data_IF_748385813887
#
_entry.id   IF_748385813887
#
_cell.length_a   1.000
_cell.length_b   1.000
_cell.length_c   1.000
_cell.angle_alpha   90.00
_cell.angle_beta   90.00
_cell.angle_gamma   90.00
#
_symmetry.space_group_name_H-M   'P 1'
#
loop_
_entity.id
_entity.type
_entity.pdbx_description
1 polymer ?
#
# COMPACT_ATOMS: atom_id res chain seq x y z
N UNK A 1 -40.66 -14.55 -22.34
CA UNK A 1 -40.35 -16.02 -22.39
C UNK A 1 -41.79 -16.35 -22.45
N UNK A 2 -42.14 -17.56 -22.76
CA UNK A 2 -43.28 -18.72 -23.44
C UNK A 2 -43.43 -19.06 -22.46
N UNK A 3 -43.61 -18.47 -20.78
CA UNK A 3 -44.21 -19.21 -19.88
C UNK A 3 -45.75 -19.27 -20.04
N UNK A 4 -46.33 -20.42 -19.57
CA UNK A 4 -47.25 -21.25 -19.48
C UNK A 4 -47.93 -21.05 -17.72
N UNK A 5 -48.65 -20.27 -17.85
CA UNK A 5 -49.49 -19.76 -16.77
C UNK A 5 -49.95 -21.02 -15.61
N UNK A 6 -50.61 -21.98 -16.45
CA UNK A 6 -51.28 -23.40 -15.86
C UNK A 6 -50.25 -24.03 -15.33
N UNK A 7 -49.43 -24.20 -16.22
CA UNK A 7 -47.78 -24.98 -15.94
C UNK A 7 -47.27 -24.32 -14.47
N UNK A 8 -46.95 -23.01 -14.63
CA UNK A 8 -46.68 -22.15 -13.18
C UNK A 8 -47.53 -22.46 -12.33
N UNK A 9 -48.67 -22.27 -11.88
CA UNK A 9 -49.62 -22.45 -10.78
C UNK A 9 -49.57 -23.51 -10.51
N UNK A 10 -49.27 -25.02 -11.18
CA UNK A 10 -49.17 -26.21 -11.06
C UNK A 10 -47.72 -26.60 -10.39
N UNK A 11 -46.55 -26.01 -10.64
CA UNK A 11 -45.53 -25.53 -10.34
C UNK A 11 -45.42 -25.04 -9.16
N UNK A 12 -46.25 -24.11 -8.64
CA UNK A 12 -45.72 -23.03 -6.99
C UNK A 12 -46.31 -24.50 -5.91
N UNK A 13 -47.48 -25.11 -6.73
CA UNK A 13 -47.85 -26.38 -5.93
C UNK A 13 -47.29 -27.42 -5.57
N UNK A 14 -46.26 -27.62 -6.55
CA UNK A 14 -45.27 -28.88 -6.64
C UNK A 14 -44.16 -28.88 -6.12
N UNK A 15 -43.30 -27.78 -6.35
CA UNK A 15 -42.53 -27.08 -5.44
C UNK A 15 -42.25 -27.14 -4.06
N UNK A 16 -43.98 -26.66 -4.09
CA UNK A 16 -43.85 -25.90 -2.20
C UNK A 16 -43.73 -25.10 -1.91
N UNK A 17 -43.96 -24.10 -3.09
CA UNK A 17 -43.76 -22.87 -2.55
C UNK A 17 -44.61 -22.43 -1.41
N UNK A 18 -46.01 -22.57 -1.24
CA UNK A 18 -46.80 -22.33 0.04
C UNK A 18 -46.67 -22.94 0.99
N UNK A 19 -45.53 -23.76 0.99
CA UNK A 19 -44.87 -24.31 2.62
C UNK A 19 -44.45 -23.09 3.11
N UNK A 20 -44.21 -21.58 2.41
CA UNK A 20 -43.67 -21.02 3.01
C UNK A 20 -44.21 -19.65 2.58
N UNK A 21 -44.69 -19.27 1.82
CA UNK A 21 -45.44 -18.39 0.70
C UNK A 21 -47.44 -18.14 1.36
N UNK A 22 -48.03 -17.27 1.48
CA UNK A 22 -49.42 -17.32 0.96
C UNK A 22 -49.39 -16.80 -0.08
N UNK A 23 -50.52 -17.54 -0.88
CA UNK A 23 -51.31 -16.86 -1.90
C UNK A 23 -52.91 -17.28 -1.88
N UNK A 24 -53.27 -15.83 -1.86
CA UNK A 24 -54.70 -15.95 -1.95
C UNK A 24 -55.46 -16.08 -0.45
N UNK A 25 -55.01 -16.34 0.84
CA UNK A 25 -55.46 -17.02 1.30
C UNK A 25 -54.97 -18.57 1.91
N UNK A 26 -54.03 -19.32 0.48
CA UNK A 26 -53.96 -20.58 1.18
C UNK A 26 -51.79 -20.06 0.92
N UNK A 27 -51.32 -21.15 1.90
CA UNK A 27 -50.25 -21.80 2.17
C UNK A 27 -49.85 -20.90 3.68
N UNK A 28 -48.89 -20.64 4.07
CA UNK A 28 -48.15 -20.74 4.94
C UNK A 28 -47.43 -18.84 4.86
N UNK A 29 -47.63 -18.07 6.64
CA UNK A 29 -46.58 -16.97 6.45
C UNK A 29 -45.86 -16.78 6.68
N UNK A 30 -44.82 -18.03 6.74
CA UNK A 30 -43.51 -17.60 6.94
C UNK A 30 -42.57 -16.63 5.60
N UNK A 31 -43.13 -16.83 4.65
CA UNK A 31 -42.16 -15.60 3.80
C UNK A 31 -43.32 -14.73 3.14
N UNK A 32 -43.10 -13.79 2.67
CA UNK A 32 -43.96 -12.58 2.30
C UNK A 32 -45.36 -13.41 1.61
N UNK A 33 -46.14 -12.35 1.51
CA UNK A 33 -47.49 -13.17 1.15
C UNK A 33 -47.39 -12.47 -0.94
N UNK A 34 -47.56 -13.55 -1.53
CA UNK A 34 -47.01 -13.52 -3.04
C UNK A 34 -48.70 -12.75 -3.88
N UNK A 35 -49.93 -12.79 -3.32
CA UNK A 35 -51.52 -12.85 -3.75
C UNK A 35 -51.10 -11.44 -4.72
N UNK A 36 -50.12 -10.96 -3.89
CA UNK A 36 -49.97 -9.42 -5.08
C UNK A 36 -48.67 -8.85 -5.66
N UNK A 37 -47.50 -10.08 -5.63
CA UNK A 37 -46.71 -10.22 -6.02
C UNK A 37 -46.15 -9.49 -7.63
N UNK A 38 -47.39 -8.90 -8.57
CA UNK A 38 -47.13 -8.52 -9.60
C UNK A 38 -47.00 -6.88 -9.37
N UNK A 39 -48.08 -6.76 -8.39
CA UNK A 39 -48.10 -4.97 -7.95
C UNK A 39 -46.59 -4.76 -8.06
N UNK A 40 -45.67 -5.32 -7.15
CA UNK A 40 -44.39 -4.27 -6.72
C UNK A 40 -42.95 -4.70 -7.64
N UNK A 41 -43.16 -5.97 -8.26
CA UNK A 41 -41.82 -6.42 -8.88
C UNK A 41 -41.95 -6.62 -10.80
N UNK A 42 -41.30 -6.72 -11.44
CA UNK A 42 -41.17 -6.94 -12.40
C UNK A 42 -41.38 -8.50 -13.28
N UNK A 43 -41.37 -8.60 -14.22
CA UNK A 43 -41.10 -10.07 -14.68
C UNK A 43 -39.69 -10.85 -14.53
N UNK A 44 -38.67 -9.57 -15.41
CA UNK A 44 -37.17 -10.33 -15.24
C UNK A 44 -36.60 -10.20 -14.03
N UNK A 45 -36.85 -9.93 -13.24
CA UNK A 45 -36.80 -9.61 -11.79
C UNK A 45 -37.31 -10.89 -10.95
N UNK A 46 -38.54 -11.14 -11.32
CA UNK A 46 -38.99 -12.00 -10.66
C UNK A 46 -38.56 -13.38 -10.78
N UNK A 47 -38.34 -13.85 -12.64
CA UNK A 47 -36.94 -14.83 -12.95
C UNK A 47 -36.15 -14.97 -12.36
N UNK A 48 -35.11 -13.60 -12.38
CA UNK A 48 -34.00 -14.28 -11.79
C UNK A 48 -34.31 -14.27 -10.50
N UNK A 49 -34.91 -13.90 -9.59
CA UNK A 49 -34.84 -14.17 -8.14
C UNK A 49 -35.59 -15.62 -7.61
N UNK A 50 -36.26 -16.12 -8.54
CA UNK A 50 -37.26 -17.44 -8.24
C UNK A 50 -35.78 -18.42 -8.78
N UNK A 51 -35.42 -18.10 -9.85
CA UNK A 51 -34.34 -19.07 -10.23
C UNK A 51 -33.03 -19.57 -9.39
N UNK A 52 -32.42 -18.07 -8.85
CA UNK A 52 -31.48 -17.97 -7.74
C UNK A 52 -31.53 -16.67 -7.22
N UNK A 53 -31.77 -16.55 -5.90
CA UNK A 53 -32.25 -15.45 -5.47
C UNK A 53 -30.79 -15.18 -4.07
N UNK A 54 -29.81 -15.94 -4.38
CA UNK A 54 -28.36 -16.08 -3.32
C UNK A 54 -27.39 -15.49 -4.00
N UNK A 55 -27.82 -14.58 -6.02
CA UNK A 55 -27.12 -14.54 -6.85
C UNK A 55 -27.30 -12.93 -6.40
N UNK A 56 -28.80 -12.55 -6.20
CA UNK A 56 -28.92 -11.37 -5.95
C UNK A 56 -28.97 -10.88 -4.19
N UNK A 57 -29.15 -11.87 -3.34
CA UNK A 57 -28.82 -11.33 -2.22
C UNK A 57 -28.27 -12.76 -1.22
N UNK A 58 -27.26 -12.83 -0.84
CA UNK A 58 -26.53 -14.05 -0.88
C UNK A 58 -26.49 -14.78 0.52
N UNK A 59 -27.18 -13.70 1.41
CA UNK A 59 -28.02 -14.55 2.78
C UNK A 59 -29.43 -14.75 2.82
N UNK A 60 -29.39 -14.51 1.80
CA UNK A 60 -31.57 -14.67 1.52
C UNK A 60 -32.04 -15.99 2.72
N UNK A 61 -33.27 -16.33 2.95
CA UNK A 61 -33.70 -17.02 3.53
C UNK A 61 -34.67 -18.06 2.36
N UNK A 62 -34.91 -17.29 1.21
CA UNK A 62 -35.36 -18.16 0.27
C UNK A 62 -34.52 -19.21 -0.35
N UNK A 63 -34.61 -20.82 -0.28
CA UNK A 63 -33.51 -21.62 -0.83
C UNK A 63 -33.27 -21.42 -1.88
N UNK A 64 -32.51 -21.77 -2.71
CA UNK A 64 -32.05 -22.78 -4.22
C UNK A 64 -33.08 -23.70 -4.06
N UNK A 65 -34.07 -23.29 -4.97
CA UNK A 65 -35.09 -24.33 -4.95
C UNK A 65 -34.51 -25.38 -6.58
N UNK A 66 -33.22 -25.23 -7.34
CA UNK A 66 -32.98 -26.43 -8.15
C UNK A 66 -33.81 -26.07 -10.01
N UNK A 67 -34.56 -25.08 -10.10
CA UNK A 67 -35.49 -24.90 -11.14
C UNK A 67 -34.82 -24.54 -12.29
N UNK A 68 -35.28 -25.59 -13.32
CA UNK A 68 -34.66 -24.88 -14.72
C UNK A 68 -35.34 -23.81 -15.31
N UNK A 69 -34.51 -22.98 -16.35
CA UNK A 69 -34.67 -22.36 -17.00
C UNK A 69 -36.87 -21.99 -17.23
N UNK A 70 -37.34 -23.27 -17.78
CA UNK A 70 -38.71 -23.53 -18.75
C UNK A 70 -38.88 -23.53 -16.77
N UNK A 71 -39.07 -23.62 -15.70
CA UNK A 71 -40.15 -23.97 -14.77
C UNK A 71 -39.98 -22.51 -14.35
N UNK A 72 -38.39 -21.85 -14.01
CA UNK A 72 -38.50 -20.49 -13.79
C UNK A 72 -39.65 -19.81 -14.45
N UNK A 73 -39.79 -19.25 -16.08
CA UNK A 73 -40.45 -18.98 -16.19
C UNK A 73 -41.81 -18.88 -16.47
N UNK A 74 -42.08 -20.78 -16.20
CA UNK A 74 -43.45 -20.71 -15.87
C UNK A 74 -44.14 -20.04 -14.42
N UNK A 75 -43.80 -20.39 -13.71
CA UNK A 75 -44.06 -19.55 -12.15
C UNK A 75 -43.63 -18.42 -12.28
N UNK A 76 -42.94 -17.86 -12.96
CA UNK A 76 -43.19 -16.28 -13.10
C UNK A 76 -44.06 -15.65 -13.99
N UNK A 77 -44.60 -16.55 -14.86
CA UNK A 77 -45.59 -16.39 -16.07
C UNK A 77 -46.52 -16.32 -15.02
N UNK A 78 -47.20 -17.13 -13.71
CA UNK A 78 -48.23 -17.68 -13.19
C UNK A 78 -48.21 -16.58 -11.86
N UNK A 79 -47.17 -16.08 -11.21
CA UNK A 79 -47.41 -14.92 -10.33
C UNK A 79 -47.06 -13.66 -10.93
N UNK A 80 -46.47 -13.49 -12.09
CA UNK A 80 -46.99 -12.31 -12.57
C UNK A 80 -48.48 -11.62 -12.84
N UNK A 81 -49.51 -13.14 -12.74
CA UNK A 81 -51.27 -12.87 -12.72
C UNK A 81 -51.97 -12.14 -11.39
N UNK A 82 -50.63 -12.20 -10.59
CA UNK A 82 -51.22 -12.32 -9.03
C UNK A 82 -50.89 -10.73 -8.83
N UNK A 83 -51.76 -10.10 -9.17
CA UNK A 83 -51.95 -8.36 -9.07
C UNK A 83 -51.66 -7.69 -10.13
N UNK A 84 -51.99 -6.30 -9.74
CA UNK A 84 -51.57 -5.41 -10.98
C UNK A 84 -51.02 -3.72 -10.37
N UNK A 85 -49.62 -3.61 -11.14
CA UNK A 85 -49.46 -2.29 -10.98
C UNK A 85 -50.07 -0.86 -11.11
N UNK A 86 -51.15 -0.61 -10.53
CA UNK A 86 -51.62 0.44 -10.55
C UNK A 86 -51.06 1.62 -10.82
N UNK A 87 -50.99 2.23 -11.25
CA UNK A 87 -50.77 3.72 -12.04
C UNK A 87 -51.41 4.67 -10.89
N UNK A 88 -51.37 5.61 -10.44
CA UNK A 88 -52.15 6.85 -9.61
C UNK A 88 -52.33 7.27 -10.60
N UNK A 89 -53.62 7.28 -11.09
CA UNK A 89 -54.20 8.52 -11.90
C UNK A 89 -53.62 10.10 -11.54
N UNK A 90 -54.01 10.34 -10.26
CA UNK A 90 -53.32 11.63 -9.95
C UNK A 90 -52.12 12.03 -10.37
N UNK A 91 -51.16 11.25 -9.89
CA UNK A 91 -49.38 10.77 -9.91
C UNK A 91 -49.62 11.30 -11.68
N UNK A 92 -50.17 10.01 -12.59
CA UNK A 92 -49.89 9.71 -13.74
C UNK A 92 -50.46 11.33 -14.18
N UNK A 93 -51.27 11.98 -14.03
CA UNK A 93 -51.46 13.54 -14.65
C UNK A 93 -50.43 14.46 -14.32
N UNK A 94 -49.75 14.36 -13.14
CA UNK A 94 -48.65 15.25 -12.68
C UNK A 94 -47.45 15.07 -13.52
N UNK A 95 -47.55 13.34 -13.76
CA UNK A 95 -45.80 13.60 -14.56
C UNK A 95 -46.44 14.14 -16.01
N UNK A 96 -47.58 14.46 -16.45
CA UNK A 96 -47.76 14.88 -17.90
C UNK A 96 -47.68 16.41 -17.87
N UNK A 97 -47.22 17.02 -16.38
CA UNK A 97 -46.81 18.42 -15.90
C UNK A 97 -45.46 18.73 -15.98
N UNK A 98 -45.14 19.06 -17.21
CA UNK A 98 -43.73 19.30 -17.57
C UNK A 98 -43.09 20.54 -16.50
N UNK A 99 -43.89 21.21 -15.70
CA UNK A 99 -43.52 22.43 -15.01
C UNK A 99 -43.18 21.65 -13.69
N UNK A 100 -44.20 20.77 -13.19
CA UNK A 100 -44.02 20.14 -12.01
C UNK A 100 -42.55 19.12 -12.08
N UNK A 101 -42.40 18.75 -13.07
CA UNK A 101 -41.08 18.02 -13.37
C UNK A 101 -39.76 18.80 -13.15
N UNK A 102 -40.56 19.77 -13.87
CA UNK A 102 -38.60 20.99 -13.66
C UNK A 102 -38.84 21.86 -12.50
N UNK A 103 -40.19 22.07 -11.95
CA UNK A 103 -39.57 22.25 -10.14
C UNK A 103 -38.94 21.25 -9.70
N UNK A 104 -38.97 19.64 -9.58
CA UNK A 104 -38.45 18.91 -8.77
C UNK A 104 -36.74 18.44 -9.32
N UNK A 105 -37.00 18.66 -10.83
CA UNK A 105 -35.63 19.47 -11.49
C UNK A 105 -34.43 20.47 -10.70
N UNK A 106 -35.30 21.67 -10.21
CA UNK A 106 -34.75 22.35 -9.55
C UNK A 106 -34.40 22.39 -7.96
N UNK A 107 -35.24 21.57 -7.50
CA UNK A 107 -35.03 20.80 -5.98
C UNK A 107 -33.85 20.13 -5.90
N UNK A 108 -33.74 19.14 -7.28
CA UNK A 108 -32.75 18.32 -7.08
C UNK A 108 -30.95 18.76 -7.19
N UNK A 109 -31.32 20.29 -8.27
CA UNK A 109 -30.46 20.97 -8.35
C UNK A 109 -29.93 21.93 -7.01
N UNK A 110 -30.64 22.16 -6.65
CA UNK A 110 -30.40 22.87 -5.56
C UNK A 110 -29.81 22.13 -4.34
N UNK A 111 -30.12 20.85 -3.84
CA UNK A 111 -29.64 19.93 -2.96
C UNK A 111 -28.31 19.05 -2.88
N UNK A 112 -28.21 19.27 -5.03
CA UNK A 112 -27.02 18.65 -5.13
C UNK A 112 -27.12 16.91 -4.83
N UNK A 113 -28.33 16.60 -5.06
CA UNK A 113 -29.01 15.30 -5.13
C UNK A 113 -27.68 14.40 -5.99
N UNK A 114 -27.57 14.65 -7.19
CA UNK A 114 -26.53 13.98 -7.91
C UNK A 114 -25.01 13.60 -7.52
N UNK A 115 -24.50 14.55 -6.71
CA UNK A 115 -23.26 14.55 -5.95
C UNK A 115 -22.87 13.02 -5.41
N UNK A 116 -24.41 12.24 -4.68
CA UNK A 116 -24.03 11.46 -4.12
C UNK A 116 -25.30 10.20 -5.07
N UNK A 117 -25.82 10.59 -5.74
CA UNK A 117 -27.12 9.22 -6.43
C UNK A 117 -26.31 9.67 -7.88
N UNK A 118 -26.29 8.28 -8.57
CA UNK A 118 -26.47 8.51 -10.22
C UNK A 118 -27.89 8.78 -10.24
N UNK A 119 -28.21 9.78 -10.97
CA UNK A 119 -29.71 10.39 -11.77
C UNK A 119 -29.44 10.56 -13.27
N UNK A 120 -30.14 9.71 -14.06
CA UNK A 120 -30.35 9.85 -15.75
C UNK A 120 -30.50 10.74 -15.87
N UNK A 121 -29.50 11.78 -16.48
CA UNK A 121 -29.85 13.22 -17.46
C UNK A 121 -28.68 14.02 -16.35
N UNK A 122 -28.33 13.45 -15.23
CA UNK A 122 -27.62 14.96 -14.10
C UNK A 122 -26.20 14.84 -14.16
N UNK A 123 -25.68 13.38 -14.61
CA UNK A 123 -24.48 12.80 -14.70
C UNK A 123 -23.42 13.94 -15.04
N UNK A 124 -23.57 15.00 -16.00
CA UNK A 124 -22.34 16.01 -16.03
C UNK A 124 -22.41 17.78 -15.07
N UNK A 125 -23.91 17.40 -14.16
CA UNK A 125 -24.05 18.82 -13.40
C UNK A 125 -23.02 18.79 -12.70
N UNK A 126 -22.29 20.59 -12.49
CA UNK A 126 -21.63 20.64 -11.41
C UNK A 126 -21.74 20.37 -9.74
N UNK A 127 -20.94 19.71 -8.88
CA UNK A 127 -21.09 19.92 -8.11
C UNK A 127 -21.22 21.17 -6.92
N UNK A 128 -22.42 20.63 -5.96
CA UNK A 128 -22.99 22.22 -5.55
C UNK A 128 -21.95 22.94 -4.55
N UNK A 129 -21.28 22.01 -3.59
CA UNK A 129 -19.95 22.55 -2.81
C UNK A 129 -18.71 23.16 -3.83
N UNK A 130 -18.31 24.29 -3.39
CA UNK A 130 -16.81 24.59 -4.08
C UNK A 130 -16.00 23.74 -3.86
N UNK A 131 -14.73 23.58 -4.76
CA UNK A 131 -13.61 23.27 -4.77
C UNK A 131 -12.43 23.32 -3.60
N UNK A 132 -11.79 22.38 -2.97
CA UNK A 132 -11.02 22.36 -1.62
C UNK A 132 -9.91 22.26 -1.72
N UNK A 133 -9.63 21.76 -3.48
CA UNK A 133 -7.69 21.00 -3.00
C UNK A 133 -6.68 22.00 -2.89
N UNK A 134 -7.18 23.26 -3.26
CA UNK A 134 -6.19 24.68 -2.78
C UNK A 134 -7.12 25.50 -1.67
N UNK A 135 -7.75 25.00 -0.97
CA UNK A 135 -8.36 25.69 0.03
C UNK A 135 -7.64 26.76 1.27
N UNK A 136 -6.48 26.04 1.23
CA UNK A 136 -5.46 26.38 2.38
C UNK A 136 -5.01 28.27 1.65
N UNK A 137 -4.61 28.31 0.59
CA UNK A 137 -4.04 29.15 -0.39
C UNK A 137 -5.05 30.57 0.27
N UNK A 138 -6.21 30.23 0.68
CA UNK A 138 -7.56 31.68 0.44
C UNK A 138 -6.72 32.28 1.20
N UNK A 139 -6.78 33.76 1.23
CA UNK A 139 -6.54 34.73 1.89
C UNK A 139 -8.07 35.42 2.50
N UNK A 140 -7.86 35.87 4.25
CA UNK A 140 -8.78 36.18 4.90
C UNK A 140 -9.76 37.20 4.03
N UNK A 141 -9.66 37.91 3.54
CA UNK A 141 -10.26 38.95 2.87
C UNK A 141 -10.96 38.38 1.42
N UNK A 142 -10.31 37.51 0.70
CA UNK A 142 -11.33 36.44 -0.09
C UNK A 142 -12.24 35.91 0.41
N UNK A 143 -12.50 35.55 1.74
CA UNK A 143 -13.90 35.17 3.14
C UNK A 143 -14.86 35.99 3.02
N UNK A 144 -15.45 35.74 2.87
CA UNK A 144 -17.23 36.50 3.43
C UNK A 144 -17.61 36.28 4.92
N UNK A 145 -17.47 37.18 5.53
CA UNK A 145 -17.66 36.93 6.86
C UNK A 145 -19.03 37.48 7.17
N UNK A 146 -19.87 37.86 6.10
CA UNK A 146 -21.53 38.12 6.71
C UNK A 146 -21.41 39.31 7.68
N UNK A 147 -22.71 39.28 8.08
CA UNK A 147 -22.88 40.70 9.76
C UNK A 147 -22.76 39.59 11.11
N UNK A 148 -21.08 38.37 11.05
CA UNK A 148 -21.39 37.91 12.24
C UNK A 148 -20.23 39.03 12.51
N UNK A 149 -20.71 38.83 14.44
CA UNK A 149 -19.85 39.91 15.21
C UNK A 149 -18.11 38.95 15.20
N UNK A 150 -17.36 39.94 14.62
CA UNK A 150 -15.82 39.40 14.39
C UNK A 150 -14.92 40.02 15.37
N UNK A 151 -14.35 39.41 16.10
CA UNK A 151 -12.92 39.58 16.95
C UNK A 151 -11.43 40.20 15.86
N UNK A 152 -11.17 41.23 15.49
CA UNK A 152 -10.14 41.53 15.07
C UNK A 152 -8.57 41.40 15.28
N UNK A 153 -7.97 40.36 15.05
CA UNK A 153 -6.64 40.26 14.89
C UNK A 153 -5.74 41.20 14.86
N UNK A 154 -4.60 40.71 15.80
CA UNK A 154 -3.07 41.05 15.12
C UNK A 154 -2.26 40.03 14.64
N UNK A 155 -1.73 40.74 13.43
CA UNK A 155 -0.99 40.21 12.43
C UNK A 155 -0.32 39.03 12.85
N UNK A 156 -0.53 37.98 12.01
CA UNK A 156 0.09 36.99 11.73
C UNK A 156 -0.32 35.39 12.80
N UNK A 157 0.00 35.46 14.09
CA UNK A 157 -0.06 34.11 14.58
C UNK A 157 -1.09 33.38 14.67
N UNK A 158 -0.52 31.72 14.17
CA UNK A 158 -2.09 31.01 14.04
C UNK A 158 -2.32 30.80 15.30
N UNK A 159 -3.42 30.75 15.85
CA UNK A 159 -4.31 30.65 16.82
C UNK A 159 -4.13 29.48 17.04
N UNK A 160 -4.52 28.76 18.91
CA UNK A 160 -4.64 27.48 19.24
C UNK A 160 -6.17 27.16 19.08
N UNK A 161 -6.16 26.08 18.70
CA UNK A 161 -7.66 26.00 18.23
C UNK A 161 -8.36 25.89 19.78
N UNK A 162 -7.80 25.67 20.67
CA UNK A 162 -8.68 26.00 22.03
C UNK A 162 -8.90 27.43 21.76
N UNK A 163 -8.74 28.71 21.64
CA UNK A 163 -9.27 29.83 21.41
C UNK A 163 -10.45 29.81 20.77
N UNK A 164 -10.30 29.04 19.44
CA UNK A 164 -11.68 29.42 18.26
C UNK A 164 -12.75 28.82 19.03
N UNK A 165 -12.65 27.23 19.91
CA UNK A 165 -13.56 26.47 20.54
C UNK A 165 -14.24 27.50 21.44
N UNK A 166 -13.14 28.37 22.27
CA UNK A 166 -13.68 29.09 23.36
C UNK A 166 -14.43 30.67 22.79
N UNK A 167 -14.11 30.84 21.13
CA UNK A 167 -14.73 32.07 21.08
C UNK A 167 -16.00 31.94 20.51
N UNK A 168 -16.21 30.44 19.44
CA UNK A 168 -17.76 30.49 19.03
C UNK A 168 -18.58 30.00 20.46
N UNK A 169 -17.95 29.43 21.82
CA UNK A 169 -18.99 29.11 22.84
C UNK A 169 -19.25 30.48 23.39
N UNK A 170 -18.43 31.50 23.11
CA UNK A 170 -19.01 32.87 23.75
C UNK A 170 -20.07 33.87 22.60
N UNK A 171 -21.32 33.04 22.18
CA UNK A 171 -22.26 33.55 21.23
C UNK A 171 -21.82 33.71 19.82
N UNK A 172 -21.00 32.40 19.50
CA UNK A 172 -20.95 32.79 17.70
C UNK A 172 -19.73 33.93 17.52
N UNK A 173 -19.03 34.26 18.14
CA UNK A 173 -17.71 35.58 17.33
C UNK A 173 -16.82 34.12 17.16
N UNK A 174 -16.01 34.59 16.40
CA UNK A 174 -15.25 34.01 15.56
C UNK A 174 -13.93 35.32 15.36
N UNK A 175 -12.26 34.83 15.29
CA UNK A 175 -11.64 35.67 14.41
C UNK A 175 -11.90 36.25 13.22
N UNK A 176 -11.54 37.32 12.91
CA UNK A 176 -11.33 37.49 11.42
C UNK A 176 -10.06 37.01 10.56
N UNK A 177 -9.87 35.74 10.43
CA UNK A 177 -8.99 35.02 9.99
C UNK A 177 -9.44 33.71 9.01
N UNK A 178 -8.54 32.94 8.34
CA UNK A 178 -8.84 31.91 7.26
C UNK A 178 -9.55 30.79 8.95
N UNK A 179 -8.91 30.55 9.76
CA UNK A 179 -8.80 29.33 10.91
C UNK A 179 -10.29 29.90 11.22
N UNK A 180 -10.80 31.30 11.80
CA UNK A 180 -11.90 31.62 12.57
C UNK A 180 -12.89 31.04 11.66
N UNK A 181 -13.00 31.62 10.46
CA UNK A 181 -14.05 31.96 8.77
C UNK A 181 -14.24 29.71 8.66
N UNK A 182 -13.20 28.97 8.39
CA UNK A 182 -13.13 27.50 8.46
C UNK A 182 -13.81 27.18 9.88
N UNK A 183 -13.25 27.46 10.63
CA UNK A 183 -13.90 26.87 11.71
C UNK A 183 -15.23 27.06 12.14
N UNK A 184 -15.75 28.44 11.82
CA UNK A 184 -17.47 29.11 12.16
C UNK A 184 -17.93 28.65 10.93
N UNK A 185 -17.72 27.80 9.78
CA UNK A 185 -18.75 27.52 8.89
C UNK A 185 -18.59 25.88 9.11
N UNK A 186 -17.63 25.20 10.17
CA UNK A 186 -18.15 23.97 10.16
C UNK A 186 -19.12 24.03 11.97
N UNK A 187 -18.41 24.52 12.55
CA UNK A 187 -19.94 25.09 13.49
C UNK A 187 -21.08 25.12 13.18
N UNK A 188 -21.22 26.10 12.20
CA UNK A 188 -22.98 27.15 11.73
C UNK A 188 -22.61 26.75 10.16
N UNK A 189 -22.63 26.24 9.07
CA UNK A 189 -22.62 25.96 7.63
C UNK A 189 -23.52 27.85 7.26
N UNK A 190 -24.50 28.25 8.16
CA UNK A 190 -25.68 28.95 7.71
C UNK A 190 -24.90 30.60 8.59
N UNK A 191 -23.47 30.61 9.46
CA UNK A 191 -23.53 31.57 9.98
C UNK A 191 -23.15 33.15 9.51
N UNK A 192 -22.41 32.31 8.21
CA UNK A 192 -22.27 33.83 7.38
C UNK A 192 -23.23 34.40 6.37
N UNK A 193 -24.86 33.63 6.53
CA UNK A 193 -25.80 33.75 5.54
C UNK A 193 -26.04 35.55 5.58
N UNK A 194 -26.53 36.00 4.90
CA UNK A 194 -27.11 37.29 4.25
C UNK A 194 -28.39 37.38 3.85
N UNK A 195 -29.30 38.05 3.95
CA UNK A 195 -30.65 38.22 2.98
C UNK A 195 -30.07 38.26 2.02
N UNK A 196 -29.25 38.69 1.33
CA UNK A 196 -28.79 38.38 -0.36
C UNK A 196 -27.99 37.28 -0.52
N UNK A 197 -27.28 36.57 0.35
CA UNK A 197 -25.87 35.38 0.14
C UNK A 197 -26.54 34.14 0.79
N UNK A 198 -27.67 33.61 0.36
CA UNK A 198 -28.01 31.97 1.24
C UNK A 198 -27.31 31.29 0.74
N UNK A 199 -26.40 30.60 1.87
CA UNK A 199 -25.52 30.00 2.27
C UNK A 199 -26.18 27.97 1.82
N UNK A 200 -25.93 27.40 1.15
CA UNK A 200 -26.54 26.14 0.92
C UNK A 200 -25.83 24.83 1.46
N UNK A 201 -24.53 24.83 2.21
CA UNK A 201 -24.18 23.82 2.64
C UNK A 201 -25.02 23.17 3.66
N UNK A 202 -25.08 22.02 3.99
CA UNK A 202 -26.04 21.00 5.17
C UNK A 202 -25.22 21.80 6.23
N UNK A 203 -25.86 21.92 7.02
CA UNK A 203 -25.06 21.99 8.98
C UNK A 203 -24.92 20.44 9.28
N UNK A 204 -23.67 19.98 9.77
CA UNK A 204 -23.40 18.74 10.02
C UNK A 204 -23.23 18.43 11.54
N UNK A 205 -23.39 19.52 12.20
CA UNK A 205 -23.37 19.92 13.99
C UNK A 205 -22.20 19.23 14.20
N UNK A 206 -20.65 19.02 13.29
CA UNK A 206 -19.72 18.92 13.89
C UNK A 206 -19.40 19.35 15.47
N UNK A 207 -18.84 18.28 16.17
CA UNK A 207 -18.21 18.50 17.02
C UNK A 207 -17.17 19.43 17.49
N UNK A 208 -16.76 19.55 18.46
CA UNK A 208 -15.23 20.31 18.52
C UNK A 208 -13.97 19.66 17.81
N UNK A 209 -13.99 18.51 18.06
CA UNK A 209 -13.03 17.74 17.88
C UNK A 209 -12.86 17.46 16.21
N UNK A 210 -14.29 17.55 15.67
CA UNK A 210 -13.97 17.25 14.60
C UNK A 210 -13.68 18.09 13.30
N UNK A 211 -14.64 19.15 13.82
CA UNK A 211 -14.21 21.06 13.31
C UNK A 211 -12.58 21.37 13.16
N UNK A 212 -12.14 20.73 14.29
CA UNK A 212 -10.89 21.22 14.82
C UNK A 212 -9.57 20.10 13.54
N UNK A 213 -10.21 18.69 13.76
CA UNK A 213 -9.62 18.30 12.76
C UNK A 213 -9.82 18.50 11.12
N UNK A 214 -10.73 18.90 10.61
CA UNK A 214 -11.36 18.87 9.00
C UNK A 214 -10.40 20.55 8.92
N UNK A 215 -10.40 21.58 10.26
CA UNK A 215 -9.74 22.31 10.38
C UNK A 215 -8.09 22.13 9.17
N UNK A 216 -7.24 21.65 10.39
CA UNK A 216 -5.81 21.00 10.31
C UNK A 216 -5.82 20.54 8.72
N UNK A 217 -6.50 19.82 8.33
CA UNK A 217 -7.04 19.05 6.75
C UNK A 217 -6.78 19.92 5.59
N UNK A 218 -7.94 20.34 6.26
CA UNK A 218 -7.87 21.82 5.28
C UNK A 218 -7.02 23.17 4.44
N UNK A 219 -6.15 22.89 6.10
CA UNK A 219 -5.03 24.04 5.86
C UNK A 219 -3.89 23.21 5.15
N UNK A 220 -3.80 21.78 5.20
CA UNK A 220 -3.12 21.06 4.37
C UNK A 220 -3.28 21.24 2.65
N UNK A 221 -4.48 22.02 2.34
CA UNK A 221 -4.55 21.55 0.92
C UNK A 221 -4.57 22.83 0.42
N UNK A 222 -2.91 22.95 -0.24
CA UNK A 222 -2.45 24.28 -0.35
C UNK A 222 -1.78 23.53 -2.21
N UNK A 223 -1.38 24.57 -3.15
CA UNK A 223 -1.14 24.51 -4.36
C UNK A 223 0.13 25.69 -3.77
N UNK A 224 0.57 25.77 -2.52
CA UNK A 224 1.90 26.68 -2.56
C UNK A 224 2.94 26.22 -2.96
N UNK A 225 3.57 25.97 -3.94
CA UNK A 225 5.10 25.94 -4.68
C UNK A 225 6.21 26.75 -3.77
N UNK A 226 6.14 26.18 -2.54
CA UNK A 226 7.75 27.49 -1.85
C UNK A 226 8.50 28.20 -2.62
N UNK A 227 8.56 29.54 -2.54
CA UNK A 227 9.61 30.00 -3.63
C UNK A 227 11.04 29.36 -3.80
N UNK A 228 11.69 29.51 -4.32
CA UNK A 228 12.98 28.67 -4.86
C UNK A 228 14.01 28.63 -3.59
N UNK A 229 13.98 30.07 -3.14
CA UNK A 229 15.17 30.41 -2.03
C UNK A 229 14.11 29.69 -0.48
N UNK A 230 13.36 29.31 -0.21
CA UNK A 230 12.63 28.51 0.82
C UNK A 230 12.65 26.83 0.38
N UNK A 231 13.08 26.73 -0.73
CA UNK A 231 13.02 25.32 -1.22
C UNK A 231 14.78 24.99 -1.07
N UNK A 232 15.07 23.66 0.00
CA UNK A 232 16.53 23.59 0.15
C UNK A 232 16.67 22.70 -1.14
N UNK A 233 17.49 22.96 -1.55
CA UNK A 233 18.02 22.37 -2.93
C UNK A 233 18.83 21.33 -2.06
N UNK A 234 18.72 19.91 -1.98
CA UNK A 234 19.17 18.65 -1.62
C UNK A 234 20.69 18.36 -2.04
N UNK A 235 21.23 18.67 -1.54
CA UNK A 235 23.37 18.16 -2.16
C UNK A 235 22.93 16.89 -2.62
N UNK A 236 23.84 16.41 -3.66
CA UNK A 236 23.42 15.46 -4.88
C UNK A 236 23.92 14.17 -3.71
N UNK A 237 24.53 14.23 -2.66
CA UNK A 237 24.41 13.25 -1.42
C UNK A 237 23.25 13.00 -0.69
N UNK A 238 22.80 14.17 -0.45
CA UNK A 238 21.60 14.41 0.27
C UNK A 238 19.94 13.69 -0.92
N UNK A 239 19.96 14.43 -1.91
CA UNK A 239 19.20 13.41 -2.93
C UNK A 239 19.24 12.09 -3.07
N UNK A 240 20.55 11.66 -3.03
CA UNK A 240 20.55 10.55 -3.08
C UNK A 240 20.51 9.43 -1.72
N UNK A 241 20.39 10.00 -0.27
CA UNK A 241 19.95 9.59 0.30
C UNK A 241 18.46 9.24 0.32
N UNK A 242 18.16 10.36 -0.08
CA UNK A 242 16.15 10.45 -0.25
C UNK A 242 15.73 9.36 -0.98
N UNK A 243 16.35 9.55 -2.04
CA UNK A 243 15.64 8.50 -2.86
C UNK A 243 16.22 7.11 -2.68
N UNK A 244 17.17 6.58 -2.17
CA UNK A 244 17.80 5.78 -1.60
C UNK A 244 16.66 5.14 -0.38
N UNK A 245 16.45 5.71 0.64
CA UNK A 245 15.46 5.84 1.77
C UNK A 245 14.02 5.36 1.66
N UNK A 246 13.46 6.13 0.58
CA UNK A 246 12.14 5.98 -0.53
C UNK A 246 11.99 4.55 -1.25
N UNK A 247 12.90 4.18 -2.08
CA UNK A 247 12.93 2.46 -2.14
C UNK A 247 13.39 1.72 -1.15
N UNK A 248 14.32 1.88 -0.07
CA UNK A 248 13.89 0.82 1.30
C UNK A 248 12.61 0.68 1.64
N UNK A 249 11.61 2.06 1.32
CA UNK A 249 10.25 1.50 2.04
C UNK A 249 9.57 0.84 1.51
N UNK A 250 9.60 1.52 -0.07
CA UNK A 250 8.96 1.07 -1.05
C UNK A 250 9.04 -0.54 -1.65
N UNK A 251 10.36 -1.03 -1.43
CA UNK A 251 10.10 -2.82 -1.12
C UNK A 251 10.54 -3.13 0.11
N UNK A 252 10.23 -2.31 1.16
CA UNK A 252 9.95 -2.75 2.35
C UNK A 252 11.33 -3.74 2.68
N UNK A 253 12.24 -3.49 2.77
CA UNK A 253 13.45 -3.74 3.03
C UNK A 253 13.73 -4.36 4.83
N UNK A 254 13.18 -3.09 5.44
CA UNK A 254 13.14 -3.04 7.15
C UNK A 254 12.03 -4.41 7.38
N UNK A 255 11.13 -4.87 6.89
CA UNK A 255 10.36 -5.81 6.91
C UNK A 255 10.67 -7.02 7.37
N UNK A 256 12.34 -7.63 6.60
CA UNK A 256 13.27 -8.42 7.04
C UNK A 256 14.37 -8.53 7.67
N UNK A 257 14.89 -7.09 7.20
CA UNK A 257 16.21 -6.66 7.65
C UNK A 257 16.44 -5.77 8.72
N UNK A 258 16.93 -5.61 9.87
CA UNK A 258 17.36 -5.08 10.52
C UNK A 258 18.80 -4.10 10.51
N UNK A 259 18.34 -2.63 11.08
CA UNK A 259 19.65 -1.83 10.53
C UNK A 259 18.96 -0.85 12.10
N UNK A 260 20.29 -0.65 12.85
CA UNK A 260 20.67 -0.49 14.02
C UNK A 260 19.52 -0.33 15.46
N UNK A 261 18.92 -1.49 15.52
CA UNK A 261 18.07 -2.30 16.40
C UNK A 261 16.32 -1.83 15.71
N UNK A 262 16.48 -1.35 14.63
CA UNK A 262 15.15 -1.30 13.79
C UNK A 262 14.68 -2.40 12.63
N UNK A 263 13.65 -2.71 12.62
CA UNK A 263 13.49 -3.87 11.25
C UNK A 263 13.34 -5.32 11.86
N UNK A 264 13.17 -6.49 10.81
CA UNK A 264 12.97 -7.75 10.92
C UNK A 264 14.38 -8.24 11.32
N UNK A 265 14.34 -9.47 11.99
CA UNK A 265 15.16 -10.74 12.33
C UNK A 265 15.39 -11.58 11.88
N UNK A 266 14.87 -11.20 10.43
CA UNK A 266 14.55 -12.83 9.70
C UNK A 266 15.72 -12.88 8.75
N UNK A 267 16.59 -11.30 8.34
CA UNK A 267 17.61 -10.98 7.07
C UNK A 267 18.64 -10.96 8.10
N UNK A 268 19.97 -10.44 7.61
CA UNK A 268 20.89 -10.21 8.29
C UNK A 268 21.07 -8.40 8.06
N UNK A 269 21.39 -8.56 9.40
CA UNK A 269 22.01 -6.58 9.81
C UNK A 269 22.59 -6.02 8.99
N UNK A 270 22.00 -4.91 8.44
CA UNK A 270 22.45 -3.60 7.22
C UNK A 270 23.00 -3.17 7.69
N UNK A 271 23.47 -2.43 9.10
CA UNK A 271 23.81 -1.26 9.58
C UNK A 271 25.39 -1.23 9.43
N UNK A 272 25.80 -1.75 8.54
CA UNK A 272 27.38 -1.86 8.16
C UNK A 272 27.20 -2.29 7.29
N UNK A 273 26.64 -2.87 6.14
CA UNK A 273 26.60 -3.23 5.04
C UNK A 273 27.82 -2.57 3.69
N UNK A 274 27.43 -1.20 4.08
CA UNK A 274 28.47 -0.30 2.98
C UNK A 274 29.28 0.01 3.31
N UNK A 275 30.67 -0.71 4.49
CA UNK A 275 31.51 -1.33 5.13
C UNK A 275 32.27 -2.39 4.81
N UNK A 276 31.38 -3.22 4.90
CA UNK A 276 31.20 -4.82 4.33
C UNK A 276 31.50 -5.20 3.22
N UNK A 277 30.41 -5.06 2.37
CA UNK A 277 30.00 -5.57 0.85
C UNK A 277 31.17 -4.71 0.14
N UNK A 278 31.66 -5.09 -1.04
CA UNK A 278 31.99 -4.59 -2.48
C UNK A 278 30.69 -3.91 -3.11
N UNK A 279 30.78 -2.21 -3.60
CA UNK A 279 29.60 -1.92 -4.32
C UNK A 279 29.23 -2.76 -5.46
N UNK A 280 29.93 -3.30 -6.14
CA UNK A 280 30.20 -3.90 -7.73
C UNK A 280 29.40 -5.34 -7.41
N UNK A 281 29.52 -5.95 -6.18
CA UNK A 281 29.05 -7.36 -5.90
C UNK A 281 27.68 -6.76 -5.50
N UNK A 282 27.35 -5.91 -4.29
CA UNK A 282 25.93 -5.30 -3.85
C UNK A 282 25.24 -5.01 -5.01
N UNK A 283 25.75 -4.35 -5.99
CA UNK A 283 25.03 -4.11 -7.37
C UNK A 283 24.78 -5.74 -8.05
N UNK A 284 25.85 -6.47 -8.23
CA UNK A 284 25.49 -7.92 -8.87
C UNK A 284 24.04 -8.58 -8.64
N UNK A 285 24.36 -8.42 -6.70
CA UNK A 285 23.57 -9.37 -5.94
C UNK A 285 22.36 -8.76 -5.66
N UNK A 286 21.99 -7.49 -5.38
CA UNK A 286 20.68 -6.36 -5.82
C UNK A 286 19.72 -6.95 -7.21
N UNK A 287 20.62 -7.07 -8.40
CA UNK A 287 19.84 -8.13 -9.61
C UNK A 287 19.65 -9.21 -9.74
N UNK A 288 20.45 -10.40 -9.47
CA UNK A 288 20.28 -11.46 -8.81
C UNK A 288 20.37 -12.32 -7.69
N UNK A 289 19.61 -11.58 -6.34
CA UNK A 289 20.03 -12.38 -5.08
C UNK A 289 19.77 -14.41 -5.57
N UNK A 290 20.98 -14.44 -5.00
CA UNK A 290 21.25 -16.22 -4.98
C UNK A 290 21.45 -16.61 -3.45
N UNK A 291 22.16 -17.71 -2.88
CA UNK A 291 21.87 -18.31 -1.28
C UNK A 291 23.43 -18.41 -1.55
N UNK A 292 23.70 -17.42 -0.17
CA UNK A 292 24.85 -17.09 0.08
C UNK A 292 25.28 -18.04 1.36
N UNK A 293 24.38 -18.79 1.96
CA UNK A 293 24.91 -20.04 3.10
C UNK A 293 23.97 -20.96 2.73
N UNK A 294 24.61 -22.13 2.04
CA UNK A 294 24.16 -23.67 1.50
C UNK A 294 23.46 -23.98 2.75
N UNK A 295 23.99 -23.61 3.78
CA UNK A 295 23.08 -23.94 5.43
C UNK A 295 21.41 -23.10 5.60
N UNK A 296 21.09 -22.63 4.43
CA UNK A 296 20.03 -21.74 5.09
C UNK A 296 18.84 -21.50 4.26
N UNK A 297 18.20 -21.89 4.65
CA UNK A 297 16.40 -22.21 3.50
C UNK A 297 15.99 -20.51 3.00
N UNK A 298 16.26 -19.26 4.26
CA UNK A 298 15.70 -18.14 3.54
C UNK A 298 16.85 -17.52 2.73
N UNK A 299 16.20 -16.98 1.83
CA UNK A 299 16.85 -16.35 0.81
C UNK A 299 16.16 -14.63 0.80
N UNK A 300 17.13 -13.69 -0.25
CA UNK A 300 16.46 -12.82 -0.29
C UNK A 300 15.65 -12.97 -1.59
N UNK A 301 14.64 -12.11 -1.45
CA UNK A 301 13.55 -12.08 -2.72
C UNK A 301 14.04 -11.54 -3.97
N UNK A 302 13.47 -11.80 -5.07
CA UNK A 302 13.67 -10.75 -6.45
C UNK A 302 13.27 -9.87 -6.08
N UNK A 303 12.94 -8.77 -6.32
CA UNK A 303 12.56 -7.58 -6.54
C UNK A 303 12.65 -7.42 -8.08
N UNK A 304 11.41 -6.46 -8.53
CA UNK A 304 11.46 -5.87 -9.91
C UNK A 304 12.43 -4.54 -9.84
N UNK A 305 13.35 -4.50 -9.66
CA UNK A 305 14.52 -3.37 -9.57
C UNK A 305 14.65 -3.37 -11.00
N UNK A 306 14.30 -1.90 -11.57
CA UNK A 306 15.19 -1.11 -12.66
C UNK A 306 16.82 -0.92 -12.24
N UNK A 307 17.60 -1.06 -13.50
CA UNK A 307 19.17 -1.10 -13.62
C UNK A 307 19.02 0.16 -12.38
N UNK A 308 18.49 1.80 -12.99
CA UNK A 308 19.06 2.70 -12.10
C UNK A 308 18.48 2.60 -10.59
N UNK A 309 17.18 1.93 -10.08
CA UNK A 309 16.68 1.57 -8.69
C UNK A 309 17.69 0.61 -7.90
N UNK A 310 18.41 -0.32 -8.80
CA UNK A 310 19.46 -1.14 -7.83
C UNK A 310 20.91 -0.63 -7.69
N UNK A 311 21.33 0.71 -8.71
CA UNK A 311 22.03 1.75 -8.47
C UNK A 311 21.94 2.11 -7.28
N UNK A 312 21.37 2.92 -7.01
CA UNK A 312 20.42 4.10 -6.28
C UNK A 312 20.76 3.17 -4.59
N UNK A 313 20.16 1.90 -4.73
CA UNK A 313 19.78 1.27 -3.84
C UNK A 313 21.38 0.63 -3.32
N UNK A 314 22.61 0.53 -4.26
CA UNK A 314 23.51 0.51 -4.16
C UNK A 314 24.78 1.39 -3.52
N UNK A 315 24.31 2.34 -4.09
CA UNK A 315 24.93 4.07 -3.83
C UNK A 315 24.48 4.40 -2.29
N UNK A 316 23.60 4.29 -2.07
CA UNK A 316 22.79 4.26 -0.48
C UNK A 316 23.40 3.64 0.34
N UNK A 317 23.01 2.47 -0.14
CA UNK A 317 23.65 1.08 1.08
C UNK A 317 25.27 1.39 1.72
N UNK A 318 26.01 1.85 -0.02
CA UNK A 318 27.67 2.44 0.44
C UNK A 318 28.19 3.78 1.05
N UNK A 319 26.80 4.63 1.25
CA UNK A 319 27.33 5.78 1.94
C UNK A 319 26.45 5.91 3.33
N UNK A 320 24.85 5.42 3.59
CA UNK A 320 24.17 5.41 4.78
C UNK A 320 24.28 4.33 5.63
N UNK A 321 25.09 3.21 5.52
CA UNK A 321 25.81 2.06 6.34
C UNK A 321 26.95 2.02 6.07
N UNK A 322 27.57 2.75 6.69
CA UNK A 322 29.10 2.71 6.76
C UNK A 322 29.07 3.02 7.92
N UNK A 323 30.74 1.97 8.63
CA UNK A 323 30.90 1.60 10.40
C UNK A 323 31.94 2.02 10.27
N UNK A 324 32.25 2.94 11.45
CA UNK A 324 33.39 3.71 11.55
C UNK A 324 34.34 2.62 12.44
N UNK A 325 33.62 1.59 13.08
CA UNK A 325 34.47 0.62 13.23
C UNK A 325 35.64 -0.35 12.34
N UNK A 326 35.28 0.54 11.24
CA UNK A 326 36.18 -0.73 9.97
C UNK A 326 36.68 0.79 9.43
N UNK A 327 38.31 0.67 9.90
CA UNK A 327 39.10 1.80 9.57
C UNK A 327 40.20 1.07 7.98
N UNK A 328 40.49 1.47 6.91
CA UNK A 328 41.34 1.46 6.37
C UNK A 328 42.82 0.89 6.96
N UNK A 329 42.95 -0.49 6.53
CA UNK A 329 44.13 -1.35 6.47
C UNK A 329 45.54 -0.81 6.00
N UNK A 330 46.19 -0.15 6.24
CA UNK A 330 47.62 0.19 5.65
C UNK A 330 47.72 -0.81 5.06
N UNK A 331 48.15 -2.06 5.00
CA UNK A 331 49.04 -2.99 4.79
C UNK A 331 48.12 -3.73 3.34
N UNK A 332 46.79 -3.61 3.70
CA UNK A 332 46.61 -3.63 2.38
C UNK A 332 46.81 -3.42 1.57
N UNK A 333 46.40 -1.63 1.27
CA UNK A 333 46.70 -0.90 0.13
C UNK A 333 47.62 -0.45 -0.36
N UNK A 334 49.15 -1.40 0.58
CA UNK A 334 50.34 -2.09 -0.16
C UNK A 334 50.70 -3.09 -0.85
N UNK A 335 49.71 -3.46 -1.54
CA UNK A 335 49.43 -4.86 -1.98
C UNK A 335 50.05 -5.96 -1.16
N UNK A 336 49.10 -7.08 -1.33
CA UNK A 336 49.35 -8.48 -0.72
C UNK A 336 50.61 -8.96 -1.72
N UNK A 337 51.73 -9.42 -0.51
CA UNK A 337 52.61 -10.14 -1.23
C UNK A 337 52.63 -11.91 -1.36
N UNK A 338 52.84 -12.64 -2.02
CA UNK A 338 52.96 -14.07 -2.38
C UNK A 338 52.96 -14.59 -0.98
N UNK A 339 53.97 -14.27 0.03
CA UNK A 339 54.86 -14.66 1.23
C UNK A 339 53.13 -14.93 2.41
N UNK A 340 53.23 -13.31 2.27
CA UNK A 340 51.98 -13.11 3.30
C UNK A 340 50.37 -14.39 2.75
N UNK A 341 50.33 -14.58 1.38
CA UNK A 341 49.32 -15.20 1.18
C UNK A 341 49.37 -16.91 1.83
N UNK A 342 50.94 -17.13 1.72
CA UNK A 342 51.54 -18.59 2.11
C UNK A 342 51.09 -18.99 3.86
N UNK A 343 51.82 -17.74 4.30
CA UNK A 343 51.30 -17.33 5.55
C UNK A 343 50.16 -17.42 5.90
N UNK A 344 48.93 -16.72 5.33
CA UNK A 344 47.28 -16.41 5.50
C UNK A 344 46.93 -18.41 5.60
N UNK A 345 47.25 -19.26 4.24
CA UNK A 345 47.08 -20.56 4.41
C UNK A 345 47.25 -21.73 5.33
N UNK A 346 48.90 -21.31 5.86
CA UNK A 346 48.83 -22.31 6.89
C UNK A 346 48.66 -21.41 8.05
N UNK A 347 48.29 -20.44 8.52
CA UNK A 347 47.37 -19.83 9.45
C UNK A 347 45.53 -20.53 9.58
N UNK A 348 45.34 -20.42 8.16
CA UNK A 348 43.88 -21.25 7.66
C UNK A 348 43.89 -22.42 8.10
N UNK A 349 45.29 -23.56 7.90
CA UNK A 349 44.63 -24.89 7.76
C UNK A 349 45.38 -25.29 9.08
N UNK A 350 46.45 -24.58 9.62
CA UNK A 350 47.07 -25.32 10.76
C UNK A 350 47.16 -24.77 11.72
N UNK A 351 47.25 -23.52 12.09
CA UNK A 351 46.42 -22.80 13.42
C UNK A 351 45.24 -22.38 13.97
N UNK A 352 44.58 -21.92 13.16
CA UNK A 352 43.20 -21.32 13.13
C UNK A 352 42.32 -22.44 13.12
N UNK A 353 42.21 -23.43 12.76
CA UNK A 353 41.94 -24.64 11.74
C UNK A 353 40.01 -24.13 11.41
N UNK A 354 40.53 -22.74 10.58
CA UNK A 354 39.35 -22.13 9.76
C UNK A 354 38.25 -22.88 8.67
N UNK A 355 39.11 -24.38 8.46
CA UNK A 355 37.88 -25.11 7.51
C UNK A 355 37.52 -26.30 8.19
N UNK A 356 37.05 -26.44 9.56
CA UNK A 356 36.55 -27.05 10.10
C UNK A 356 35.00 -26.27 10.22
N UNK A 357 34.74 -24.90 9.92
CA UNK A 357 33.34 -24.43 9.77
C UNK A 357 33.25 -23.84 7.77
N UNK A 358 34.33 -23.15 7.41
CA UNK A 358 34.31 -22.61 6.41
C UNK A 358 35.19 -23.62 5.36
N UNK A 359 34.37 -23.70 4.08
CA UNK A 359 34.59 -24.47 2.72
C UNK A 359 36.21 -23.46 2.13
N UNK A 360 36.35 -24.42 1.14
CA UNK A 360 37.41 -23.74 -0.14
C UNK A 360 36.85 -24.93 -1.28
N UNK A 361 36.90 -24.39 -2.43
CA UNK A 361 36.44 -24.67 -3.39
C UNK A 361 34.93 -25.93 -3.22
N UNK A 362 34.40 -25.78 -2.40
CA UNK A 362 33.18 -26.32 -2.31
C UNK A 362 33.56 -27.76 -1.25
N UNK A 363 34.65 -27.73 -0.99
CA UNK A 363 35.55 -28.93 -0.25
C UNK A 363 35.56 -28.80 1.10
N UNK A 364 34.24 -29.47 1.96
CA UNK A 364 34.61 -29.15 3.40
C UNK A 364 35.33 -30.64 4.29
N UNK A 365 35.99 -30.25 5.16
CA UNK A 365 36.35 -31.26 5.62
C UNK A 365 35.38 -31.47 7.23
N UNK A 366 34.50 -30.37 7.68
CA UNK A 366 33.82 -30.79 8.78
C UNK A 366 32.20 -30.21 8.63
N UNK A 367 31.21 -29.73 9.30
CA UNK A 367 30.05 -29.70 9.55
C UNK A 367 29.66 -28.08 8.23
N UNK A 368 30.80 -27.50 7.93
CA UNK A 368 30.40 -26.27 6.78
C UNK A 368 28.76 -25.59 7.20
N UNK A 369 29.40 -25.14 8.57
CA UNK A 369 28.38 -24.01 9.36
C UNK A 369 28.72 -22.46 8.50
N UNK A 370 30.54 -22.51 8.35
CA UNK A 370 30.10 -20.93 7.74
C UNK A 370 30.16 -20.76 6.46
N UNK A 371 29.92 -19.66 5.70
CA UNK A 371 29.61 -19.45 4.11
C UNK A 371 31.30 -19.88 3.86
N UNK A 372 31.11 -20.58 2.06
CA UNK A 372 32.39 -20.54 1.72
C UNK A 372 33.16 -19.47 0.83
N UNK A 373 34.48 -19.47 1.53
CA UNK A 373 35.47 -18.28 1.03
C UNK A 373 36.12 -17.91 0.38
N UNK A 374 36.07 -19.24 -0.61
CA UNK A 374 36.65 -19.26 -2.45
C UNK A 374 36.71 -18.01 -2.95
N UNK A 375 35.52 -17.52 -3.13
CA UNK A 375 35.06 -15.91 -3.42
C UNK A 375 34.56 -14.79 -2.52
N UNK A 376 35.36 -15.03 -1.22
CA UNK A 376 35.00 -13.83 -0.34
C UNK A 376 35.20 -12.46 -0.66
N UNK A 377 36.90 -12.85 -1.01
CA UNK A 377 37.05 -11.31 -1.46
C UNK A 377 36.91 -10.53 -2.98
N UNK A 378 36.29 -10.97 -3.79
CA UNK A 378 35.21 -10.69 -4.76
C UNK A 378 34.07 -10.06 -3.98
N UNK A 379 33.55 -10.29 -3.06
CA UNK A 379 32.58 -10.38 -2.16
C UNK A 379 32.59 -8.93 -1.01
N UNK A 380 33.49 -9.23 -0.47
CA UNK A 380 34.06 -8.25 0.78
C UNK A 380 35.05 -7.13 0.76
N UNK A 381 34.54 -6.16 1.35
CA UNK A 381 35.41 -5.40 1.79
C UNK A 381 36.83 -5.88 2.63
N UNK A 382 38.05 -6.08 1.99
CA UNK A 382 39.23 -6.15 3.04
C UNK A 382 39.30 -5.71 4.32
N UNK A 383 39.46 -4.79 4.00
CA UNK A 383 39.19 -3.24 5.71
C UNK A 383 38.15 -3.87 6.74
N UNK A 384 36.99 -4.50 6.37
CA UNK A 384 35.97 -5.30 7.16
C UNK A 384 36.29 -7.11 7.20
N UNK A 385 36.84 -7.43 6.18
CA UNK A 385 37.67 -8.95 6.32
C UNK A 385 38.24 -8.92 7.47
N UNK A 386 39.24 -8.14 7.71
CA UNK A 386 40.27 -8.08 8.94
C UNK A 386 39.52 -7.87 9.83
N UNK A 387 38.89 -6.85 10.00
CA UNK A 387 37.93 -6.10 11.39
C UNK A 387 36.82 -7.64 11.90
N UNK A 388 36.36 -8.14 10.90
CA UNK A 388 35.39 -9.34 11.09
C UNK A 388 35.95 -10.71 11.63
N UNK A 389 37.35 -11.01 11.36
CA UNK A 389 38.17 -12.08 11.44
C UNK A 389 38.87 -11.46 13.03
N UNK A 390 39.03 -10.39 13.02
CA UNK A 390 39.81 -10.20 14.30
C UNK A 390 38.89 -10.34 15.79
N UNK A 391 37.55 -9.56 15.34
CA UNK A 391 36.89 -9.91 16.46
C UNK A 391 34.92 -9.66 15.94
N UNK A 392 34.46 -10.82 15.45
CA UNK A 392 33.41 -10.70 14.87
C UNK A 392 32.04 -10.53 16.15
N UNK A 393 32.04 -10.86 17.21
CA UNK A 393 31.56 -10.15 18.43
C UNK A 393 31.14 -8.86 18.61
N UNK A 394 31.96 -8.28 18.04
CA UNK A 394 32.37 -6.72 18.32
C UNK A 394 31.06 -6.31 17.28
N UNK A 395 30.70 -6.93 16.38
CA UNK A 395 29.68 -6.03 15.31
C UNK A 395 28.22 -7.12 15.02
N UNK A 396 27.97 -8.22 15.15
CA UNK A 396 27.37 -9.48 15.92
C UNK A 396 27.22 -10.09 17.15
N UNK A 397 26.67 -9.67 18.25
CA UNK A 397 27.21 -10.07 19.46
C UNK A 397 26.94 -11.83 19.54
N UNK A 398 25.84 -12.31 18.64
CA UNK A 398 25.41 -13.42 18.31
C UNK A 398 25.96 -14.32 17.47
N UNK A 399 26.98 -13.96 16.84
CA UNK A 399 27.86 -14.94 15.98
C UNK A 399 27.91 -16.01 16.70
N UNK A 400 28.07 -17.49 15.83
CA UNK A 400 28.65 -18.08 15.97
C UNK A 400 30.16 -18.41 15.81
N UNK A 401 31.12 -17.60 14.58
CA UNK A 401 32.36 -17.35 14.58
C UNK A 401 32.85 -17.13 15.71
N UNK A 402 33.85 -17.57 16.25
CA UNK A 402 34.69 -17.30 17.34
C UNK A 402 35.71 -16.20 17.21
N UNK A 403 36.05 -15.28 18.27
CA UNK A 403 36.91 -14.91 18.39
C UNK A 403 38.19 -15.54 18.47
N UNK A 404 39.04 -15.53 17.74
CA UNK A 404 40.45 -16.82 17.88
C UNK A 404 41.61 -15.72 18.55
N UNK A 405 41.85 -14.71 18.76
CA UNK A 405 42.70 -13.95 19.44
C UNK A 405 43.61 -13.72 18.09
N UNK A 406 43.46 -13.37 17.17
CA UNK A 406 44.47 -13.18 15.78
C UNK A 406 45.14 -11.65 16.16
N UNK A 407 45.98 -11.49 15.66
CA UNK A 407 46.76 -10.17 15.13
C UNK A 407 46.31 -9.48 14.10
N UNK A 408 46.63 -8.35 14.26
CA UNK A 408 46.40 -7.53 12.85
C UNK A 408 47.28 -8.20 11.61
N UNK A 409 48.52 -8.03 11.97
CA UNK A 409 49.03 -9.08 10.82
C UNK A 409 48.88 -10.82 10.47
N UNK A 410 48.22 -11.48 11.34
CA UNK A 410 47.74 -12.49 11.00
C UNK A 410 46.12 -12.62 10.51
N UNK A 411 45.47 -11.58 10.76
CA UNK A 411 43.99 -11.29 10.33
C UNK A 411 44.70 -10.67 8.84
N UNK A 412 45.49 -9.74 8.53
CA UNK A 412 45.78 -9.62 6.94
C UNK A 412 46.82 -10.54 6.22
N UNK A 413 47.03 -11.93 6.82
CA UNK A 413 47.73 -12.73 5.97
C UNK A 413 46.66 -13.57 5.50
N UNK A 414 45.42 -13.69 6.32
CA UNK A 414 44.37 -14.70 6.16
C UNK A 414 43.96 -13.91 4.68
N UNK A 415 43.68 -12.93 4.88
CA UNK A 415 43.11 -11.71 3.80
C UNK A 415 43.77 -12.04 2.34
N UNK A 416 44.99 -12.18 2.86
CA UNK A 416 46.02 -12.27 1.60
C UNK A 416 45.74 -13.92 0.97
N UNK A 417 45.40 -14.44 1.36
CA UNK A 417 45.06 -15.73 1.46
C UNK A 417 43.87 -16.01 0.26
N UNK A 418 42.67 -15.38 1.32
CA UNK A 418 41.47 -15.18 0.64
C UNK A 418 41.58 -14.73 -1.09
N UNK A 419 42.28 -13.52 -1.15
CA UNK A 419 42.74 -12.58 -2.49
C UNK A 419 43.48 -13.73 -3.11
N UNK A 420 44.30 -14.66 -2.93
CA UNK A 420 44.98 -15.46 -3.76
C UNK A 420 44.11 -16.26 -4.61
N UNK A 421 43.35 -16.89 -3.79
CA UNK A 421 42.02 -18.08 -4.19
C UNK A 421 41.43 -17.28 -5.20
N UNK A 422 40.64 -16.47 -4.89
CA UNK A 422 39.79 -15.69 -5.93
C UNK A 422 41.02 -15.09 -7.04
N UNK A 423 41.71 -14.94 -7.14
CA UNK A 423 42.75 -14.39 -8.34
C UNK A 423 43.13 -15.84 -9.04
N UNK A 424 43.04 -16.53 -8.40
CA UNK A 424 43.62 -18.08 -9.24
C UNK A 424 42.29 -18.87 -10.02
N UNK A 425 40.94 -18.21 -9.34
CA UNK A 425 39.72 -18.73 -9.91
C UNK A 425 39.27 -17.66 -11.30
N UNK A 426 40.16 -16.50 -10.84
CA UNK A 426 39.59 -15.43 -11.93
C UNK A 426 40.99 -16.24 -12.97
N UNK A 427 41.81 -16.60 -12.82
CA UNK A 427 42.62 -17.24 -13.98
C UNK A 427 42.05 -18.61 -14.62
N UNK A 428 41.38 -19.21 -13.80
CA UNK A 428 40.60 -19.94 -14.47
C UNK A 428 39.36 -20.54 -15.53
N UNK A 429 38.91 -18.76 -15.05
CA UNK A 429 37.92 -17.80 -16.10
C UNK A 429 38.39 -17.63 -17.36
N UNK A 430 39.15 -17.09 -17.66
CA UNK A 430 39.48 -16.55 -19.19
C UNK A 430 38.98 -17.45 -20.52
N UNK A 431 39.01 -16.70 -20.78
CA UNK A 431 37.70 -17.48 -22.29
C UNK A 431 38.30 -17.84 -23.14
N UNK A 432 37.79 -19.15 -23.40
CA UNK A 432 38.82 -20.46 -24.17
C UNK A 432 37.70 -21.46 -24.37
N UNK A 433 36.46 -21.49 -24.02
CA UNK A 433 35.54 -22.70 -24.79
C UNK A 433 34.02 -22.07 -24.70
N UNK A 434 33.43 -22.01 -25.89
CA UNK A 434 31.98 -21.53 -26.14
C UNK A 434 31.29 -23.09 -26.26
N UNK A 435 30.42 -23.29 -25.20
CA UNK A 435 30.16 -24.60 -24.59
C UNK A 435 28.50 -23.87 -24.43
N UNK A 436 28.01 -24.16 -25.27
CA UNK A 436 26.65 -24.33 -25.47
C UNK A 436 25.38 -24.04 -24.04
N UNK A 437 24.78 -23.12 -23.84
CA UNK A 437 23.84 -22.30 -22.81
C UNK A 437 22.49 -23.88 -22.88
N UNK A 438 22.15 -24.46 -22.47
CA UNK A 438 20.75 -25.28 -21.80
C UNK A 438 20.19 -24.79 -22.66
N UNK A 439 19.24 -25.23 -23.69
CA UNK A 439 18.51 -24.78 -24.62
C UNK A 439 17.25 -24.84 -23.44
N UNK A 440 16.26 -23.79 -23.39
CA UNK A 440 14.92 -23.98 -22.85
C UNK A 440 13.94 -24.52 -23.47
N UNK A 441 13.93 -25.86 -22.72
CA UNK A 441 13.12 -27.07 -23.38
C UNK A 441 11.06 -26.50 -23.52
N UNK A 442 10.86 -25.82 -24.32
CA UNK A 442 9.38 -25.90 -24.17
C UNK A 442 8.64 -26.93 -24.35
N UNK A 443 8.16 -27.51 -23.29
CA UNK A 443 6.94 -28.82 -22.89
C UNK A 443 5.92 -28.13 -23.75
N UNK A 444 5.22 -28.04 -24.35
CA UNK A 444 3.68 -28.06 -24.89
C UNK A 444 3.10 -29.37 -24.07
N UNK A 445 2.49 -29.52 -23.44
CA UNK A 445 1.34 -30.47 -22.73
C UNK A 445 -0.03 -30.40 -23.35
N UNK A 446 -0.27 -31.73 -24.07
CA UNK A 446 -1.96 -31.16 -24.80
C UNK A 446 -1.97 -32.61 -23.03
N UNK A 447 -3.76 -32.21 -22.46
CA UNK A 447 -4.78 -33.11 -22.59
C UNK A 447 -5.52 -31.89 -21.58
#
# INVERSE_FOLDING_TARGET
GNGDVAAGQKLVQDIGCLGCHQINGAGNTFAPDLSRVASKVNADWLFGWVKNPQDYLPHTAMPSLRLSDEQAAHITAYLMTLGEKTASPALAAKLADHKVVDQGNRVIGRYGCYGCHDIAGMEGQPRVGPELTTYADKRPWEMAFGDVPLVKKKTHDITPIERLINLYADGQKIEESWEGWSFGKMKNARMYATDRIIQQMPNFAFSDEDASALLVLLRSFTDEKLPPGYISVPSEDEALRVAGQHLFQKYNCLGCHHIAGQGGTIAPNLAYEGSKARGEWLLSFLRAPHAIRPMMTARMPTFPLTDQEAVTLRDYIMTAFIDQRVPKVPQIAQAITPDMAAQGEKLYWEKYPCFTCHQIQGKAVGAAVGPDLTDAWRRLNPDWMVQWIKNPQAFEPATIMPNLGLTDAEATAIVAYLESLSKQIAAQVTPGSSGNGPGSGSATNPH
#
